data_IF_576118927219
#
_entry.id   IF_576118927219
#
_cell.length_a   1.000
_cell.length_b   1.000
_cell.length_c   1.000
_cell.angle_alpha   90.00
_cell.angle_beta   90.00
_cell.angle_gamma   90.00
#
_symmetry.space_group_name_H-M   'P 1'
#
loop_
_entity.id
_entity.type
_entity.pdbx_description
1 polymer ?
#
# COMPACT_ATOMS: atom_id res chain seq x y z
N UNK A 1 14.40 4.01 -19.14
CA UNK A 1 15.04 4.95 -18.32
C UNK A 1 16.41 4.36 -17.45
N UNK A 2 17.80 5.22 -16.91
CA UNK A 2 18.47 4.39 -16.16
C UNK A 2 17.90 3.63 -14.72
N UNK A 3 18.56 2.38 -14.62
CA UNK A 3 18.44 1.97 -13.21
C UNK A 3 18.19 2.59 -12.09
N UNK A 4 17.35 2.50 -10.78
CA UNK A 4 17.42 3.18 -9.58
C UNK A 4 18.22 3.61 -9.15
N UNK A 5 19.10 2.71 -9.05
CA UNK A 5 20.53 2.29 -8.16
C UNK A 5 21.80 3.30 -9.00
N UNK A 6 21.77 3.01 -10.64
CA UNK A 6 22.61 3.95 -10.98
C UNK A 6 22.32 5.31 -11.08
N UNK A 7 21.49 5.75 -10.26
CA UNK A 7 21.01 7.32 -10.15
C UNK A 7 21.08 8.08 -8.67
N UNK A 8 21.66 6.60 -7.82
CA UNK A 8 21.76 6.56 -6.67
C UNK A 8 23.33 6.76 -6.58
N UNK A 9 24.40 6.63 -7.42
CA UNK A 9 25.81 6.37 -7.31
C UNK A 9 25.89 7.91 -6.70
N UNK A 10 26.73 8.50 -5.65
CA UNK A 10 27.66 9.23 -5.10
C UNK A 10 26.41 10.41 -4.27
N UNK A 11 25.42 9.62 -4.44
CA UNK A 11 23.68 10.07 -3.77
C UNK A 11 23.63 9.65 -3.14
N UNK A 12 23.52 8.71 -2.87
CA UNK A 12 22.95 8.04 -1.50
C UNK A 12 24.12 7.04 -0.77
N UNK A 13 24.34 7.15 0.63
CA UNK A 13 25.24 6.27 1.35
C UNK A 13 24.74 5.77 2.17
N UNK A 14 24.73 4.56 2.25
CA UNK A 14 24.87 3.36 3.64
C UNK A 14 25.74 3.39 4.78
N UNK A 15 25.59 4.14 6.02
CA UNK A 15 26.27 3.72 6.96
C UNK A 15 26.28 3.01 8.36
N UNK A 16 27.24 3.05 8.82
CA UNK A 16 26.82 2.50 10.64
C UNK A 16 25.67 2.85 11.07
N UNK A 17 25.81 4.42 10.83
CA UNK A 17 23.96 4.91 11.63
C UNK A 17 23.07 4.82 10.46
N UNK A 18 23.05 4.70 9.39
CA UNK A 18 21.57 4.68 8.45
C UNK A 18 22.45 3.06 7.45
N UNK A 19 22.13 2.15 8.17
CA UNK A 19 22.43 0.91 7.26
C UNK A 19 21.48 0.35 6.07
N UNK A 20 20.43 1.38 6.36
CA UNK A 20 19.43 0.48 5.02
C UNK A 20 18.69 2.00 4.71
N UNK A 21 18.14 1.93 3.51
CA UNK A 21 16.84 3.19 2.95
C UNK A 21 16.13 2.63 2.02
N UNK A 22 15.16 3.48 1.72
CA UNK A 22 14.03 2.94 1.35
C UNK A 22 13.85 4.23 0.19
N UNK A 23 13.67 4.29 -1.27
CA UNK A 23 14.03 5.28 -2.48
C UNK A 23 12.92 4.68 -3.45
N UNK A 24 11.89 6.06 -3.22
CA UNK A 24 11.11 6.14 -4.51
C UNK A 24 11.72 6.84 -5.76
N UNK A 25 11.60 6.14 -6.95
CA UNK A 25 11.54 6.70 -7.89
C UNK A 25 10.00 7.55 -8.51
N UNK A 26 10.54 8.84 -8.38
CA UNK A 26 9.68 9.98 -8.35
C UNK A 26 8.76 10.29 -9.67
N UNK A 27 9.47 9.70 -10.56
CA UNK A 27 9.09 9.68 -11.95
C UNK A 27 8.19 8.74 -12.38
N UNK A 28 8.99 7.30 -12.13
CA UNK A 28 7.83 6.28 -12.31
C UNK A 28 6.59 6.24 -11.35
N UNK A 29 6.73 6.98 -10.42
CA UNK A 29 5.43 7.35 -9.71
C UNK A 29 4.65 8.20 -10.15
N UNK A 30 4.98 9.47 -10.55
CA UNK A 30 4.05 9.88 -11.40
C UNK A 30 3.63 9.48 -13.56
N UNK A 31 4.68 8.92 -13.80
CA UNK A 31 4.30 8.10 -14.67
C UNK A 31 2.71 6.96 -14.55
N UNK A 32 3.43 6.29 -13.43
CA UNK A 32 1.86 5.01 -12.86
C UNK A 32 0.55 5.59 -12.42
N UNK A 33 1.14 6.99 -12.10
CA UNK A 33 -0.69 7.62 -11.78
C UNK A 33 -0.90 8.60 -13.09
N UNK A 34 -0.45 8.78 -13.80
CA UNK A 34 -0.84 9.43 -14.98
C UNK A 34 -1.36 8.73 -15.83
N UNK A 35 -0.95 7.00 -16.03
CA UNK A 35 -1.16 5.81 -17.08
C UNK A 35 -2.41 5.80 -16.21
N UNK A 36 -2.85 5.39 -14.54
CA UNK A 36 -3.98 5.21 -14.39
C UNK A 36 -5.19 6.15 -14.73
N UNK A 37 -4.94 7.35 -14.60
CA UNK A 37 -6.05 8.88 -15.00
C UNK A 37 -6.16 8.76 -16.60
N UNK A 38 -4.91 8.25 -17.51
CA UNK A 38 -5.20 8.41 -18.82
C UNK A 38 -6.52 7.24 -19.39
N UNK A 39 -6.09 6.12 -18.31
CA UNK A 39 -6.91 4.78 -18.30
C UNK A 39 -8.36 5.20 -18.29
N UNK A 40 -8.85 5.62 -17.12
CA UNK A 40 -9.80 5.90 -16.69
C UNK A 40 -10.25 7.71 -16.20
N UNK A 41 -10.08 9.07 -17.64
CA UNK A 41 -10.12 10.02 -16.89
C UNK A 41 -11.70 10.14 -16.33
N UNK A 42 -12.70 9.64 -16.47
CA UNK A 42 -14.03 10.40 -15.52
C UNK A 42 -13.97 10.13 -14.50
N UNK A 43 -12.70 9.01 -13.77
CA UNK A 43 -13.37 8.68 -12.20
C UNK A 43 -12.52 9.41 -11.69
N UNK A 44 -12.67 9.34 -10.22
CA UNK A 44 -12.20 9.60 -8.80
C UNK A 44 -11.25 8.51 -8.42
N UNK A 45 -10.42 9.07 -9.04
CA UNK A 45 -8.93 8.22 -8.37
C UNK A 45 -8.38 8.23 -7.09
N UNK A 46 -8.14 7.32 -5.43
CA UNK A 46 -7.99 8.08 -4.34
C UNK A 46 -6.41 6.80 -4.17
N UNK A 47 -5.65 7.39 -3.58
CA UNK A 47 -4.52 6.13 -3.02
C UNK A 47 -4.66 5.91 -1.80
N UNK A 48 -4.31 4.50 -1.71
CA UNK A 48 -5.07 3.47 -0.67
C UNK A 48 -3.37 3.88 0.31
N UNK A 49 -3.80 4.83 1.07
CA UNK A 49 -3.08 5.37 2.34
C UNK A 49 -2.53 4.08 3.56
N UNK A 50 -2.92 2.76 3.22
CA UNK A 50 -2.30 2.23 3.81
C UNK A 50 -1.38 1.42 3.18
N UNK A 51 -1.19 1.66 2.08
CA UNK A 51 0.01 0.81 1.06
C UNK A 51 1.54 1.59 1.52
N UNK A 52 1.63 3.11 1.81
CA UNK A 52 2.32 4.08 1.87
C UNK A 52 1.99 5.03 2.60
N UNK A 53 1.68 5.51 3.70
CA UNK A 53 0.84 6.59 4.48
C UNK A 53 2.19 7.57 4.77
N UNK A 54 3.25 7.98 3.30
CA UNK A 54 4.06 9.48 3.55
C UNK A 54 3.59 10.64 2.93
N UNK A 55 2.82 11.20 4.39
CA UNK A 55 2.61 12.69 4.36
C UNK A 55 3.67 13.28 3.02
N UNK A 56 4.84 13.48 2.92
CA UNK A 56 5.22 14.30 1.90
C UNK A 56 5.09 13.84 0.29
N UNK A 57 4.58 12.26 0.26
CA UNK A 57 3.83 11.67 -0.86
C UNK A 57 2.86 12.40 -1.47
N UNK A 58 1.58 12.74 -0.88
CA UNK A 58 0.64 13.09 -0.34
C UNK A 58 0.23 14.65 -1.34
N UNK A 59 1.40 15.60 -1.44
CA UNK A 59 0.96 16.71 -2.44
C UNK A 59 1.19 16.17 -3.67
N UNK A 60 2.00 15.29 -3.81
CA UNK A 60 2.06 15.13 -5.30
C UNK A 60 1.06 14.42 -6.31
N UNK A 61 -0.07 13.31 -5.25
CA UNK A 61 -0.74 13.06 -5.91
C UNK A 61 -2.17 13.66 -5.68
N UNK A 62 -2.25 15.09 -4.81
CA UNK A 62 -3.29 15.71 -4.71
C UNK A 62 -3.32 16.42 -6.33
N UNK A 63 -1.93 16.79 -6.44
CA UNK A 63 -1.19 17.80 -7.93
C UNK A 63 -1.72 16.84 -9.16
N UNK A 64 -1.92 15.39 -9.20
CA UNK A 64 -2.18 14.83 -10.23
C UNK A 64 -3.55 14.07 -9.92
N UNK A 65 -4.14 15.33 -9.13
CA UNK A 65 -5.61 14.77 -9.10
C UNK A 65 -6.32 13.58 -8.51
N UNK A 66 -5.25 13.06 -7.37
CA UNK A 66 -6.12 12.02 -6.76
C UNK A 66 -6.51 12.20 -5.18
N UNK A 67 -7.64 11.87 -5.09
CA UNK A 67 -7.94 12.00 -3.09
C UNK A 67 -7.11 10.79 -2.68
N UNK A 68 -7.66 10.20 -1.56
CA UNK A 68 -6.86 9.43 -0.75
C UNK A 68 -7.89 8.76 -0.16
N UNK A 69 -7.52 7.28 0.23
CA UNK A 69 -8.63 6.26 0.94
C UNK A 69 -7.70 6.16 2.08
N UNK A 70 -8.32 6.18 3.53
CA UNK A 70 -8.07 5.44 4.90
C UNK A 70 -8.72 4.95 5.34
N UNK A 71 -7.77 3.97 5.70
CA UNK A 71 -8.09 2.87 6.72
C UNK A 71 -8.60 2.74 8.20
N UNK A 72 -7.92 3.78 8.60
CA UNK A 72 -8.12 4.55 9.67
C UNK A 72 -8.11 5.79 9.69
N UNK A 73 -8.70 6.62 10.99
CA UNK A 73 -8.63 7.91 11.09
C UNK A 73 -7.49 8.06 11.29
N UNK A 74 -6.60 7.96 11.48
CA UNK A 74 -4.91 8.60 11.59
C UNK A 74 -4.60 8.65 10.56
N UNK A 75 -4.62 7.65 9.40
CA UNK A 75 -4.34 7.63 7.92
C UNK A 75 -5.37 8.60 7.01
N UNK A 76 -6.20 9.31 8.36
CA UNK A 76 -7.31 10.19 6.84
C UNK A 76 -6.55 11.34 7.68
N UNK A 77 -6.08 11.87 8.55
CA UNK A 77 -5.21 12.78 9.61
C UNK A 77 -4.26 13.60 8.89
N UNK A 78 -3.41 12.34 8.23
CA UNK A 78 -2.22 12.15 7.54
C UNK A 78 -2.87 13.11 6.54
N UNK A 79 -3.74 12.45 5.50
CA UNK A 79 -3.86 13.10 4.83
C UNK A 79 -4.69 14.51 4.74
N UNK A 80 -5.75 14.73 5.65
CA UNK A 80 -6.41 15.81 5.65
C UNK A 80 -5.28 16.97 6.06
N UNK A 81 -4.26 16.71 6.69
CA UNK A 81 -3.40 17.74 6.98
C UNK A 81 -2.05 18.11 6.20
N UNK A 82 -2.02 17.24 5.54
CA UNK A 82 -0.92 17.08 3.86
C UNK A 82 -1.67 17.70 3.10
N UNK A 83 -3.04 17.62 2.63
CA UNK A 83 -3.34 18.05 1.50
C UNK A 83 -5.27 18.86 1.62
N UNK A 84 -4.95 19.72 2.55
CA UNK A 84 -7.05 20.41 3.17
C UNK A 84 -7.33 20.43 1.94
N UNK A 85 -8.83 19.81 2.02
CA UNK A 85 -9.56 19.84 0.80
C UNK A 85 -9.48 18.98 0.10
N UNK A 86 -8.57 18.08 0.28
CA UNK A 86 -9.11 16.58 -1.01
C UNK A 86 -9.54 15.96 -0.10
N UNK A 87 -10.02 15.29 -1.22
CA UNK A 87 -11.45 14.00 -0.73
C UNK A 87 -10.87 13.13 0.06
N UNK A 88 -11.14 12.82 0.85
CA UNK A 88 -10.85 11.31 1.55
C UNK A 88 -11.99 10.18 2.41
N UNK A 89 -12.05 9.22 1.60
CA UNK A 89 -12.64 8.21 1.39
C UNK A 89 -12.66 7.16 2.95
N UNK A 90 -13.25 7.18 4.01
CA UNK A 90 -12.66 6.08 4.97
C UNK A 90 -13.85 5.18 5.18
N UNK A 91 -12.98 3.93 4.52
CA UNK A 91 -13.68 2.69 5.10
C UNK A 91 -12.76 1.55 5.69
N UNK A 92 -12.74 2.05 7.31
CA UNK A 92 -12.10 1.00 8.31
C UNK A 92 -13.52 0.11 8.77
N UNK A 93 -13.09 -1.72 8.99
CA UNK A 93 -14.17 -2.12 9.37
C UNK A 93 -14.67 -2.12 10.65
N UNK A 94 -13.53 -1.60 11.21
CA UNK A 94 -14.15 -1.10 12.87
C UNK A 94 -14.26 0.07 13.33
N UNK A 95 -15.08 1.41 12.74
CA UNK A 95 -14.91 2.63 13.38
C UNK A 95 -15.79 2.93 14.77
N UNK A 96 -15.35 3.50 15.37
CA UNK A 96 -15.33 4.07 16.60
C UNK A 96 -16.77 5.61 16.38
N UNK A 97 -17.66 5.57 17.10
CA UNK A 97 -18.64 6.80 17.36
C UNK A 97 -17.57 7.72 17.26
N UNK A 98 -16.46 7.83 17.67
CA UNK A 98 -15.73 9.20 18.12
C UNK A 98 -15.19 9.47 16.71
N UNK A 99 -14.41 8.16 16.10
CA UNK A 99 -13.92 8.38 14.53
C UNK A 99 -15.23 8.32 13.51
N UNK A 100 -16.01 8.11 13.83
CA UNK A 100 -17.45 8.16 12.55
C UNK A 100 -17.75 9.92 13.23
N UNK A 101 -18.03 10.38 13.98
CA UNK A 101 -18.14 11.85 14.43
C UNK A 101 -17.20 12.81 13.95
N UNK A 102 -15.84 12.72 14.19
CA UNK A 102 -14.74 13.30 13.87
C UNK A 102 -14.60 12.97 12.11
N UNK A 103 -14.80 11.96 11.46
CA UNK A 103 -14.24 12.04 9.80
C UNK A 103 -15.77 12.74 9.47
N UNK A 104 -16.82 13.10 9.90
CA UNK A 104 -18.11 13.59 9.58
C UNK A 104 -18.21 14.58 9.69
N UNK A 105 -17.42 15.17 10.62
CA UNK A 105 -17.27 16.97 10.93
C UNK A 105 -15.92 17.44 9.79
N UNK A 106 -15.11 16.70 9.37
CA UNK A 106 -13.91 17.03 8.61
C UNK A 106 -14.38 16.99 6.96
N UNK A 107 -16.00 16.39 6.94
CA UNK A 107 -16.62 16.43 5.76
C UNK A 107 -15.89 15.35 5.00
N UNK A 108 -15.54 14.10 5.10
CA UNK A 108 -14.87 12.78 4.73
C UNK A 108 -16.28 12.08 4.34
N UNK A 109 -15.74 11.06 3.54
CA UNK A 109 -16.73 10.16 2.46
C UNK A 109 -16.50 9.13 3.11
N UNK A 110 -17.60 8.51 3.74
CA UNK A 110 -17.65 7.41 5.04
C UNK A 110 -17.91 6.25 4.22
N UNK A 111 -17.64 5.08 4.68
CA UNK A 111 -18.44 3.64 4.00
C UNK A 111 -18.51 2.76 4.90
N UNK A 112 -19.91 2.64 5.04
CA UNK A 112 -20.62 1.59 6.81
C UNK A 112 -19.66 0.44 5.89
N UNK A 113 -19.17 -0.61 6.80
CA UNK A 113 -18.42 -2.08 6.46
C UNK A 113 -19.73 -3.10 6.55
N UNK A 114 -21.11 -2.70 7.30
CA UNK A 114 -22.58 -3.29 7.78
C UNK A 114 -23.82 -2.54 8.14
N UNK A 115 -24.63 -3.16 7.96
CA UNK A 115 -25.67 -2.43 8.14
C UNK A 115 -25.93 -2.02 9.42
N UNK A 116 -25.26 -2.86 10.99
CA UNK A 116 -25.40 -2.15 12.21
C UNK A 116 -24.33 -0.77 12.41
N UNK A 117 -23.72 -0.44 11.15
CA UNK A 117 -22.40 0.67 11.33
C UNK A 117 -23.03 1.81 10.33
N UNK A 118 -23.86 1.27 9.06
CA UNK A 118 -24.57 2.20 8.77
C UNK A 118 -26.08 3.14 9.50
N UNK A 119 -26.61 2.89 10.63
CA UNK A 119 -27.51 2.65 11.39
C UNK A 119 -26.69 4.15 12.47
N UNK A 120 -25.45 4.26 12.08
CA UNK A 120 -24.57 5.06 12.95
C UNK A 120 -24.36 6.41 12.09
N UNK A 121 -24.29 6.66 11.16
CA UNK A 121 -23.54 7.24 9.97
C UNK A 121 -25.14 8.22 9.73
N UNK A 122 -24.57 9.63 10.18
CA UNK A 122 -25.17 11.13 10.18
C UNK A 122 -25.41 11.76 8.70
N UNK A 123 -23.86 11.32 8.03
CA UNK A 123 -24.29 12.31 6.72
C UNK A 123 -24.04 10.92 5.90
N UNK A 124 -24.46 11.43 4.04
CA UNK A 124 -24.34 10.72 3.39
C UNK A 124 -23.42 9.72 3.09
N UNK A 125 -23.33 8.23 3.04
CA UNK A 125 -22.20 7.54 3.07
C UNK A 125 -22.69 6.18 2.05
N UNK A 126 -22.28 5.62 1.76
CA UNK A 126 -21.50 4.33 1.50
C UNK A 126 -21.85 3.16 2.21
N UNK A 127 -22.90 2.04 1.49
CA UNK A 127 -22.36 0.64 2.15
C UNK A 127 -21.35 0.05 1.72
N UNK A 128 -20.14 -0.89 2.10
CA UNK A 128 -19.68 -1.71 1.72
C UNK A 128 -20.24 -3.05 1.25
N UNK A 129 -20.02 -3.61 0.29
CA UNK A 129 -20.87 -4.93 -0.09
C UNK A 129 -19.33 -5.95 -1.08
N UNK A 130 -19.90 -7.06 0.28
CA UNK A 130 -18.90 -8.12 -0.41
C UNK A 130 -20.01 -8.65 -1.64
N UNK A 131 -19.02 -8.57 -3.07
CA UNK A 131 -19.50 -8.84 -4.18
C UNK A 131 -19.59 -10.47 -4.59
N UNK A 132 -18.89 -11.39 -3.58
CA UNK A 132 -19.15 -12.70 -3.47
C UNK A 132 -18.78 -13.61 -4.49
N UNK A 133 -17.98 -12.80 -4.91
CA UNK A 133 -16.25 -12.59 -6.43
C UNK A 133 -15.50 -13.86 -6.54
N UNK A 134 -15.79 -14.84 -5.24
CA UNK A 134 -14.84 -15.40 -4.86
C UNK A 134 -13.54 -15.26 -4.45
N UNK A 135 -12.62 -16.40 -4.01
CA UNK A 135 -10.97 -16.13 -3.45
C UNK A 135 -10.18 -16.00 -4.52
N UNK A 136 -9.30 -14.60 -4.62
CA UNK A 136 -8.59 -14.70 -5.77
C UNK A 136 -7.00 -15.62 -5.41
N UNK A 137 -5.96 -15.52 -6.35
CA UNK A 137 -5.24 -16.62 -6.52
C UNK A 137 -4.44 -16.23 -5.06
N UNK A 138 -4.20 -15.52 -4.24
CA UNK A 138 -3.79 -15.41 -2.86
C UNK A 138 -5.12 -15.13 -2.17
N UNK A 139 -5.19 -16.04 -0.85
CA UNK A 139 -6.52 -16.41 -0.30
C UNK A 139 -6.43 -15.24 0.87
N UNK A 140 -5.10 -15.23 1.79
CA UNK A 140 -5.25 -14.58 2.75
C UNK A 140 -5.53 -12.52 2.22
N UNK A 141 -5.42 -12.11 1.28
CA UNK A 141 -5.82 -11.02 0.71
C UNK A 141 -6.55 -11.06 0.35
N UNK A 142 -7.38 -12.04 0.10
CA UNK A 142 -9.08 -11.90 -0.92
C UNK A 142 -10.28 -12.05 0.41
N UNK A 143 -10.46 -10.52 -0.04
CA UNK A 143 -12.34 -10.61 1.15
C UNK A 143 -13.43 -10.35 0.46
N UNK A 144 -13.54 -11.14 -0.65
CA UNK A 144 -15.31 -11.32 -1.15
C UNK A 144 -15.55 -12.92 -1.26
N UNK A 145 -14.86 -13.80 0.05
CA UNK A 145 -15.73 -14.95 -0.51
C UNK A 145 -16.98 -15.35 0.90
N UNK A 146 -17.93 -15.79 0.83
CA UNK A 146 -18.77 -16.26 1.45
C UNK A 146 -18.77 -15.80 3.40
N UNK A 147 -17.11 -16.05 3.75
CA UNK A 147 -16.71 -16.20 5.12
C UNK A 147 -16.12 -14.69 5.21
N UNK A 148 -16.13 -13.90 4.51
CA UNK A 148 -15.35 -12.30 4.65
C UNK A 148 -16.30 -11.77 5.81
N UNK A 149 -15.87 -10.77 6.67
CA UNK A 149 -16.28 -9.98 7.16
C UNK A 149 -16.15 -8.89 6.94
N UNK A 150 -15.65 -8.48 5.45
CA UNK A 150 -15.64 -7.35 4.58
C UNK A 150 -17.52 -7.10 4.25
N UNK A 151 -17.91 -6.42 4.20
CA UNK A 151 -19.10 -5.68 3.68
C UNK A 151 -20.34 -7.01 3.63
N UNK A 152 -21.63 -6.08 3.44
CA UNK A 152 -22.89 -7.13 3.43
C UNK A 152 -22.91 -7.86 2.44
N UNK A 153 -23.49 -9.03 2.17
CA UNK A 153 -23.64 -9.84 0.79
C UNK A 153 -24.17 -8.81 0.01
N UNK A 154 -23.31 -9.19 -1.34
CA UNK A 154 -24.52 -8.50 -2.29
C UNK A 154 -26.42 -9.18 -2.42
N UNK A 155 -26.37 -10.22 -2.53
CA UNK A 155 -27.35 -11.07 -2.71
C UNK A 155 -28.36 -11.44 -1.21
N UNK A 156 -28.92 -10.82 -0.16
CA UNK A 156 -29.23 -10.52 0.71
C UNK A 156 -29.29 -9.00 1.93
N UNK A 157 -29.21 -8.13 0.47
CA UNK A 157 -29.41 -6.82 1.05
C UNK A 157 -30.92 -6.72 1.02
N UNK A 158 -31.31 -6.18 2.15
CA UNK A 158 -32.34 -5.56 2.51
C UNK A 158 -32.81 -4.64 1.31
N UNK A 159 -34.31 -4.68 0.79
CA UNK A 159 -35.29 -3.36 -0.10
C UNK A 159 -35.03 -2.35 0.65
N UNK A 160 -35.14 -1.47 -0.12
CA UNK A 160 -35.06 0.52 0.76
C UNK A 160 -34.06 0.78 1.31
N UNK A 161 -32.80 0.33 1.20
CA UNK A 161 -32.06 1.29 1.86
C UNK A 161 -31.83 2.32 1.09
N UNK A 162 -32.08 3.40 2.19
CA UNK A 162 -30.78 4.51 1.68
C UNK A 162 -29.47 4.69 1.46
N UNK A 163 -29.07 4.80 0.91
CA UNK A 163 -27.38 4.89 0.73
C UNK A 163 -27.11 5.94 -0.44
N UNK A 164 -26.50 6.55 -0.39
CA UNK A 164 -25.71 7.30 -1.27
C UNK A 164 -24.83 7.29 -1.95
N UNK A 165 -24.29 5.86 -1.64
CA UNK A 165 -23.23 5.26 -2.81
C UNK A 165 -22.74 3.65 -2.43
N UNK A 166 -22.11 2.99 -2.89
CA UNK A 166 -22.08 1.28 -3.13
C UNK A 166 -20.51 1.20 -3.64
N UNK A 167 -19.78 0.71 -2.36
CA UNK A 167 -18.32 0.24 -2.12
C UNK A 167 -18.34 -1.12 -1.98
N UNK A 168 -17.53 -1.97 -3.16
CA UNK A 168 -17.22 -3.09 -2.97
C UNK A 168 -15.15 -3.18 -3.00
N UNK A 169 -14.67 -3.55 -2.68
CA UNK A 169 -13.00 -4.14 -2.21
C UNK A 169 -12.90 -5.50 -2.28
N UNK A 170 -12.41 -6.41 -3.27
CA UNK A 170 -12.54 -7.90 -3.07
C UNK A 170 -11.00 -8.25 -2.98
N UNK A 171 -9.70 -7.73 -3.07
CA UNK A 171 -8.59 -7.95 -2.25
C UNK A 171 -7.68 -7.17 -2.83
N UNK A 172 -6.45 -7.85 -2.84
CA UNK A 172 -5.01 -7.23 -3.94
C UNK A 172 -4.36 -8.41 -4.05
N UNK A 173 -3.54 -8.13 -5.32
CA UNK A 173 -2.14 -8.80 -6.01
C UNK A 173 -2.77 -10.26 -6.88
N UNK A 174 -3.73 -10.62 -6.36
CA UNK A 174 -4.05 -12.09 -6.45
C UNK A 174 -5.34 -12.33 -7.02
N UNK A 175 -6.40 -11.13 -7.07
CA UNK A 175 -7.75 -10.43 -8.18
C UNK A 175 -7.46 -10.99 -9.87
N UNK A 176 -8.15 -11.23 -10.34
CA UNK A 176 -7.87 -10.94 -12.03
C UNK A 176 -8.86 -10.11 -11.65
N UNK A 177 -8.56 -9.12 -13.77
CA UNK A 177 -9.48 -8.60 -14.18
C UNK A 177 -10.65 -8.67 -14.17
N UNK A 178 -11.22 -9.68 -14.68
CA UNK A 178 -12.53 -10.13 -14.51
C UNK A 178 -13.35 -10.53 -13.25
N UNK A 179 -13.04 -10.92 -12.07
CA UNK A 179 -13.28 -10.87 -10.99
C UNK A 179 -13.92 -9.34 -10.38
N UNK A 180 -12.66 -8.21 -10.55
CA UNK A 180 -12.80 -6.46 -10.36
C UNK A 180 -14.18 -6.56 -10.75
N UNK A 181 -13.66 -6.87 -12.46
CA UNK A 181 -15.61 -6.73 -13.43
C UNK A 181 -16.67 -7.08 -13.24
N UNK A 182 -16.49 -8.21 -12.61
CA UNK A 182 -17.94 -9.14 -11.73
C UNK A 182 -18.63 -8.14 -10.61
N UNK A 183 -17.27 -7.67 -9.80
CA UNK A 183 -17.42 -6.93 -8.95
C UNK A 183 -18.21 -5.56 -9.21
N UNK A 184 -17.56 -4.96 -10.32
CA UNK A 184 -18.45 -4.16 -10.50
C UNK A 184 -19.38 -4.40 -10.98
N UNK A 185 -19.95 -5.11 -11.88
CA UNK A 185 -21.02 -5.37 -12.50
C UNK A 185 -22.48 -5.49 -11.20
N UNK A 186 -22.17 -6.34 -10.61
CA UNK A 186 -22.90 -6.32 -8.71
C UNK A 186 -23.25 -5.01 -8.21
N UNK A 187 -22.02 -4.04 -8.35
CA UNK A 187 -22.42 -2.80 -7.61
C UNK A 187 -23.46 -1.88 -8.74
N UNK A 188 -23.39 -1.92 -9.89
CA UNK A 188 -24.16 -1.41 -10.51
C UNK A 188 -25.52 -2.00 -11.03
N UNK A 189 -25.77 -3.44 -10.43
CA UNK A 189 -27.01 -4.30 -10.32
C UNK A 189 -27.38 -3.30 -9.55
N UNK A 190 -27.01 -3.50 -7.85
CA UNK A 190 -27.21 -2.53 -7.32
C UNK A 190 -27.96 -1.53 -7.17
N UNK A 191 -27.06 -0.60 -7.76
CA UNK A 191 -27.11 0.67 -8.02
C UNK A 191 -28.81 1.04 -9.02
N UNK A 192 -28.56 0.58 -10.09
CA UNK A 192 -29.96 0.43 -10.85
C UNK A 192 -31.27 0.23 -9.34
N UNK A 193 -30.99 -0.21 -8.93
CA UNK A 193 -32.51 -0.57 -7.90
C UNK A 193 -32.58 0.33 -7.07
N UNK A 194 -31.52 0.88 -6.35
CA UNK A 194 -31.47 2.22 -5.49
C UNK A 194 -31.35 3.76 -6.23
N UNK A 195 -32.50 4.33 -6.85
CA UNK A 195 -32.27 5.67 -7.60
C UNK A 195 -31.19 6.85 -6.38
N UNK A 196 -31.20 6.78 -5.15
CA UNK A 196 -30.57 7.13 -4.23
C UNK A 196 -29.21 7.30 -4.62
N UNK A 197 -28.74 6.26 -5.46
CA UNK A 197 -26.76 6.19 -5.84
C UNK A 197 -26.57 7.53 -6.15
N UNK A 198 -25.74 8.40 -5.50
CA UNK A 198 -24.70 9.20 -6.07
C UNK A 198 -23.19 8.57 -6.66
N UNK A 199 -23.08 7.90 -5.76
CA UNK A 199 -21.61 7.31 -6.59
C UNK A 199 -21.35 5.40 -5.99
N UNK A 200 -20.48 5.27 -6.84
CA UNK A 200 -19.86 3.90 -6.67
C UNK A 200 -18.67 3.80 -6.25
N UNK A 201 -17.84 3.03 -5.44
CA UNK A 201 -16.34 3.32 -5.12
C UNK A 201 -16.48 1.56 -5.72
N UNK A 202 -15.16 1.32 -6.57
CA UNK A 202 -14.74 -0.12 -7.25
C UNK A 202 -13.54 -0.56 -6.17
N UNK A 203 -13.08 0.66 -5.57
CA UNK A 203 -12.07 -0.06 -4.16
C UNK A 203 -10.54 -0.65 -5.17
N UNK A 204 -9.94 -0.95 -4.73
CA UNK A 204 -8.46 -1.48 -5.29
C UNK A 204 -8.66 -2.91 -5.71
N UNK A 205 -7.31 -3.56 -6.01
CA UNK A 205 -7.03 -4.77 -6.25
C UNK A 205 -6.21 -5.29 -7.54
N UNK A 206 -6.02 -4.14 -8.21
CA UNK A 206 -5.47 -4.70 -9.05
C UNK A 206 -3.44 -5.03 -9.00
N UNK A 207 -3.34 -6.04 -9.78
CA UNK A 207 -2.01 -5.69 -9.29
C UNK A 207 -0.90 -5.70 -9.49
N UNK A 208 0.83 -4.87 -9.27
CA UNK A 208 1.55 -4.40 -9.59
C UNK A 208 1.97 -5.00 -10.95
N UNK A 209 1.59 -5.83 -11.67
CA UNK A 209 1.73 -6.33 -13.21
C UNK A 209 0.54 -6.09 -14.48
N UNK A 210 -0.68 -5.38 -13.62
CA UNK A 210 -1.73 -5.56 -14.31
C UNK A 210 -1.89 -4.08 -14.95
N UNK A 211 -2.74 -4.23 -16.17
CA UNK A 211 -2.81 -2.69 -17.13
C UNK A 211 -3.51 -2.12 -16.72
N UNK A 212 -3.78 -1.14 -16.57
CA UNK A 212 -4.78 0.16 -16.64
C UNK A 212 -5.80 0.26 -17.38
N UNK A 213 -5.33 -0.12 -19.06
CA UNK A 213 -6.07 -0.06 -19.78
C UNK A 213 -6.95 -1.03 -20.34
N UNK A 214 -6.30 -2.63 -19.97
CA UNK A 214 -6.96 -3.62 -20.05
C UNK A 214 -8.17 -3.66 -19.08
N UNK A 215 -7.75 -3.02 -17.91
CA UNK A 215 -8.90 -3.28 -16.91
C UNK A 215 -10.21 -2.08 -17.10
N UNK A 216 -9.71 -0.54 -17.86
CA UNK A 216 -10.25 0.15 -18.59
C UNK A 216 -11.06 -0.45 -19.26
N UNK A 217 -10.83 -1.07 -20.12
CA UNK A 217 -11.38 -1.48 -21.93
C UNK A 217 -12.40 -2.84 -21.34
N UNK A 218 -11.98 -3.53 -20.39
CA UNK A 218 -12.78 -4.74 -19.63
C UNK A 218 -13.73 -4.31 -19.13
N UNK A 219 -13.81 -2.76 -18.15
CA UNK A 219 -14.91 -2.33 -17.46
C UNK A 219 -16.13 -1.71 -18.81
N UNK A 220 -15.51 -0.80 -19.38
CA UNK A 220 -16.16 -0.35 -21.08
C UNK A 220 -16.69 -1.35 -21.30
N UNK A 221 -16.28 -2.81 -21.84
CA UNK A 221 -17.11 -3.56 -22.11
C UNK A 221 -18.71 -4.37 -21.35
N UNK A 222 -18.17 -4.43 -20.47
CA UNK A 222 -18.70 -5.18 -19.27
C UNK A 222 -20.16 -4.07 -18.96
N UNK A 223 -19.51 -2.85 -18.30
CA UNK A 223 -20.61 -1.98 -17.25
C UNK A 223 -20.60 -0.28 -17.83
N UNK A 224 -20.65 -0.67 -19.20
CA UNK A 224 -20.68 0.66 -20.04
C UNK A 224 -21.36 2.09 -19.19
N UNK A 225 -22.16 2.02 -18.47
CA UNK A 225 -23.07 2.95 -17.45
C UNK A 225 -21.99 3.36 -16.41
N UNK A 226 -20.99 2.77 -16.21
CA UNK A 226 -19.58 3.83 -15.26
C UNK A 226 -18.95 4.91 -16.04
N UNK A 227 -19.13 5.11 -16.77
CA UNK A 227 -18.85 5.68 -17.70
C UNK A 227 -20.04 6.88 -18.33
N UNK A 228 -20.70 6.62 -17.90
CA UNK A 228 -22.47 7.91 -18.22
C UNK A 228 -22.19 9.47 -17.81
N UNK A 229 -21.94 8.96 -16.76
CA UNK A 229 -21.54 10.69 -16.09
C UNK A 229 -22.97 10.29 -14.93
N UNK A 230 -23.44 9.51 -14.79
CA UNK A 230 -24.96 8.67 -14.35
C UNK A 230 -24.40 8.71 -12.55
N UNK A 231 -23.24 8.40 -12.58
CA UNK A 231 -22.69 8.29 -11.04
C UNK A 231 -20.94 8.79 -10.89
N UNK A 232 -20.42 9.62 -9.49
CA UNK A 232 -19.65 9.55 -9.45
C UNK A 232 -18.77 7.95 -9.24
N UNK A 233 -17.72 7.73 -9.95
CA UNK A 233 -16.89 6.37 -9.70
C UNK A 233 -16.10 6.87 -9.21
N UNK A 234 -15.72 5.51 -7.88
CA UNK A 234 -13.77 6.02 -7.22
C UNK A 234 -13.25 4.96 -7.60
N UNK A 235 -12.33 4.56 -7.60
CA UNK A 235 -10.98 3.91 -7.51
C UNK A 235 -9.96 4.17 -6.40
N UNK A 236 -9.78 2.48 -5.37
CA UNK A 236 -8.95 3.20 -4.08
C UNK A 236 -7.18 2.10 -4.45
N UNK A 237 -6.55 2.62 -5.32
CA UNK A 237 -5.03 1.90 -6.08
C UNK A 237 -4.30 2.58 -5.14
N UNK A 238 -3.62 1.33 -4.62
CA UNK A 238 -2.45 1.28 -3.87
C UNK A 238 -1.04 0.33 -4.54
N UNK A 239 -1.03 -0.89 -4.20
CA UNK A 239 -0.07 -1.43 -4.95
C UNK A 239 0.30 -1.47 -6.01
N UNK A 240 -0.31 -1.28 -7.40
CA UNK A 240 -0.54 -0.86 -8.92
C UNK A 240 0.01 0.18 -8.94
N UNK A 241 -0.09 1.31 -8.26
CA UNK A 241 0.57 2.51 -8.11
C UNK A 241 2.30 2.22 -7.29
N UNK A 242 2.18 2.15 -6.06
CA UNK A 242 3.57 2.29 -5.87
C UNK A 242 4.36 0.68 -5.56
N UNK A 243 4.41 -0.29 -5.57
CA UNK A 243 4.98 -1.24 -5.47
C UNK A 243 6.50 -0.97 -6.23
N UNK A 244 6.18 -1.07 -7.88
CA UNK A 244 7.55 -0.94 -8.00
C UNK A 244 8.18 0.17 -8.32
N UNK A 245 7.51 0.92 -7.89
CA UNK A 245 8.11 2.83 -7.77
C UNK A 245 9.18 2.84 -6.57
N UNK A 246 9.02 2.27 -5.95
CA UNK A 246 10.17 2.23 -4.84
C UNK A 246 11.08 0.72 -4.80
N UNK A 247 12.17 1.05 -4.24
CA UNK A 247 13.61 0.13 -3.76
C UNK A 247 13.66 -0.15 -2.52
N UNK A 248 14.37 -0.87 -1.92
CA UNK A 248 14.84 -0.63 -0.39
C UNK A 248 16.31 -1.16 -0.73
N UNK A 249 17.15 -0.58 0.06
CA UNK A 249 18.36 -0.88 -0.03
C UNK A 249 19.14 -0.98 1.51
N UNK A 250 19.83 -2.11 1.44
CA UNK A 250 20.36 -2.71 2.78
C UNK A 250 21.74 -3.42 2.82
N UNK A 251 22.66 -2.87 3.54
CA UNK A 251 23.95 -2.97 3.39
C UNK A 251 24.29 -3.94 3.70
N UNK A 252 25.21 -5.31 3.58
CA UNK A 252 25.56 -6.50 4.39
C UNK A 252 26.56 -6.39 5.18
N UNK A 253 26.40 -6.49 6.25
CA UNK A 253 27.08 -6.56 7.73
C UNK A 253 27.92 -7.81 7.71
N UNK A 254 27.27 -8.86 7.61
CA UNK A 254 27.87 -9.97 7.74
C UNK A 254 27.39 -11.22 6.82
N UNK A 255 28.99 -12.18 6.29
CA UNK A 255 28.80 -12.88 5.95
C UNK A 255 29.21 -14.44 7.10
N UNK A 256 27.94 -15.14 6.73
CA UNK A 256 28.62 -16.83 7.30
C UNK A 256 28.26 -17.66 6.22
N UNK A 257 28.94 -18.14 5.82
CA UNK A 257 28.93 -19.47 5.27
C UNK A 257 28.76 -18.58 3.68
N UNK A 258 27.34 -19.11 3.12
CA UNK A 258 26.59 -18.67 1.98
C UNK A 258 25.71 -17.60 2.40
N UNK A 259 25.62 -17.31 3.58
CA UNK A 259 24.46 -16.63 4.23
C UNK A 259 24.70 -14.86 4.38
N UNK A 260 24.28 -13.87 4.00
CA UNK A 260 24.98 -12.62 4.16
C UNK A 260 23.50 -11.95 4.84
N UNK A 261 23.74 -11.14 5.97
CA UNK A 261 22.92 -10.54 6.65
C UNK A 261 22.74 -9.35 6.38
N UNK A 262 21.74 -8.86 6.03
CA UNK A 262 21.45 -7.69 6.26
C UNK A 262 20.35 -6.55 7.56
N UNK A 263 20.00 -5.50 7.36
CA UNK A 263 19.81 -4.86 8.12
C UNK A 263 17.93 -4.94 7.69
N UNK A 264 17.23 -5.42 7.26
CA UNK A 264 15.95 -5.64 6.72
C UNK A 264 15.64 -7.02 6.44
N UNK A 265 14.54 -7.17 7.00
CA UNK A 265 14.27 -8.94 7.38
C UNK A 265 12.55 -8.52 7.52
N UNK A 266 12.11 -9.59 8.33
CA UNK A 266 10.11 -9.99 8.66
C UNK A 266 10.09 -8.47 8.80
N UNK A 267 10.50 -7.31 9.73
CA UNK A 267 10.51 -6.41 9.91
C UNK A 267 9.65 -5.45 9.37
N UNK A 268 10.39 -5.95 7.73
CA UNK A 268 10.02 -4.97 6.84
C UNK A 268 9.22 -5.74 5.63
N UNK A 269 9.63 -6.68 5.48
CA UNK A 269 9.26 -7.72 4.04
C UNK A 269 8.57 -8.88 4.78
N UNK A 270 7.66 -8.37 5.84
CA UNK A 270 6.39 -9.13 6.65
C UNK A 270 5.86 -10.46 5.85
N UNK A 271 5.35 -10.13 5.26
CA UNK A 271 4.66 -11.39 4.18
C UNK A 271 5.38 -11.94 3.16
N UNK A 272 6.54 -11.66 2.81
CA UNK A 272 7.58 -12.27 2.38
C UNK A 272 7.89 -13.64 2.79
N UNK A 273 8.17 -13.22 4.45
CA UNK A 273 8.80 -14.30 5.30
C UNK A 273 7.89 -14.98 5.60
N UNK A 274 6.60 -14.48 6.23
CA UNK A 274 5.68 -15.37 6.84
C UNK A 274 5.15 -16.46 5.73
N UNK A 275 4.99 -15.78 4.74
CA UNK A 275 4.52 -16.51 3.25
C UNK A 275 5.15 -16.47 2.04
N UNK A 276 5.88 -17.03 1.67
CA UNK A 276 7.07 -17.11 1.06
C UNK A 276 6.83 -17.59 -0.45
N UNK A 277 5.22 -18.34 -0.42
CA UNK A 277 4.94 -18.56 -1.79
C UNK A 277 4.23 -18.00 -2.46
N UNK A 278 3.85 -16.80 -1.85
CA UNK A 278 2.66 -15.69 -2.39
C UNK A 278 3.42 -14.76 -2.87
N UNK A 279 4.42 -14.54 -2.12
CA UNK A 279 4.98 -12.85 -2.45
C UNK A 279 6.59 -13.21 -2.57
N UNK A 280 7.32 -12.57 -3.73
CA UNK A 280 8.30 -12.95 -4.19
C UNK A 280 8.96 -11.12 -4.13
N UNK A 281 9.85 -10.98 -4.16
CA UNK A 281 10.39 -9.37 -3.92
C UNK A 281 11.78 -9.87 -4.86
N UNK A 282 12.21 -9.46 -5.96
CA UNK A 282 13.69 -9.31 -6.78
C UNK A 282 14.65 -8.49 -5.99
N UNK A 283 15.45 -9.60 -5.66
CA UNK A 283 17.07 -8.91 -4.69
C UNK A 283 17.57 -8.57 -5.73
N UNK A 284 18.93 -7.75 -6.02
CA UNK A 284 20.39 -8.21 -6.34
C UNK A 284 21.20 -7.20 -5.16
N UNK A 285 22.34 -8.07 -5.91
CA UNK A 285 23.63 -8.15 -5.05
C UNK A 285 24.51 -6.61 -6.16
N UNK A 286 24.49 -5.51 -5.03
CA UNK A 286 25.36 -4.82 -5.72
C UNK A 286 26.66 -3.98 -4.82
N UNK A 287 27.51 -3.53 -5.22
CA UNK A 287 28.92 -2.71 -4.51
C UNK A 287 28.25 -1.82 -3.76
N UNK A 288 29.38 -1.21 -2.65
CA UNK A 288 29.13 -0.29 -1.46
C UNK A 288 29.00 0.82 -2.68
N UNK A 289 28.88 1.13 -3.67
CA UNK A 289 29.08 2.28 -5.02
C UNK A 289 27.46 2.32 -5.32
N UNK A 290 26.62 1.15 -5.44
CA UNK A 290 25.91 1.17 -5.79
C UNK A 290 25.81 0.64 -7.47
N UNK A 291 26.84 -0.09 -7.56
CA UNK A 291 27.37 -0.78 -9.10
C UNK A 291 26.72 -2.25 -8.89
N UNK A 292 26.44 -2.89 -9.70
CA UNK A 292 26.00 -4.34 -10.13
C UNK A 292 27.51 -5.36 -9.55
N UNK A 293 27.40 -6.41 -9.04
CA UNK A 293 28.68 -7.26 -9.05
C UNK A 293 28.85 -7.63 -9.93
N UNK A 294 30.07 -7.64 -10.33
CA UNK A 294 30.51 -8.56 -11.60
C UNK A 294 30.98 -9.88 -10.90
N UNK A 295 31.74 -10.85 -11.82
CA UNK A 295 32.24 -12.47 -11.49
C UNK A 295 31.09 -13.42 -11.27
N UNK A 296 31.82 -14.77 -11.24
CA UNK A 296 31.37 -15.89 -11.61
C UNK A 296 29.98 -15.75 -10.74
N UNK A 297 28.32 -16.05 -10.47
CA UNK A 297 27.37 -16.43 -9.62
C UNK A 297 27.53 -17.75 -9.35
N UNK A 298 26.91 -18.05 -7.58
CA UNK A 298 26.51 -18.64 -7.37
C UNK A 298 25.86 -18.71 -5.88
N UNK A 299 24.84 -19.45 -5.69
CA UNK A 299 23.51 -19.19 -4.88
C UNK A 299 24.22 -18.65 -3.52
N UNK A 300 23.43 -17.66 -3.35
CA UNK A 300 23.70 -17.18 -1.47
C UNK A 300 22.78 -16.65 -1.26
N UNK A 301 22.48 -16.67 0.06
CA UNK A 301 21.14 -16.57 0.81
C UNK A 301 21.26 -14.75 1.62
N UNK A 302 20.18 -14.88 1.64
CA UNK A 302 19.62 -13.39 1.78
C UNK A 302 19.06 -13.44 3.34
N UNK A 303 19.58 -13.26 4.33
CA UNK A 303 18.92 -13.02 5.98
C UNK A 303 19.04 -11.68 6.49
N UNK A 304 17.84 -11.52 7.43
CA UNK A 304 17.46 -10.46 7.60
C UNK A 304 17.75 -10.17 9.40
N UNK A 305 17.71 -9.23 10.00
CA UNK A 305 18.45 -9.10 11.54
C UNK A 305 17.74 -9.30 12.74
N UNK A 306 16.70 -10.08 12.03
CA UNK A 306 15.76 -10.90 13.92
C UNK A 306 16.42 -11.80 14.16
N UNK A 307 15.74 -12.04 15.47
CA UNK A 307 16.48 -12.83 16.38
C UNK A 307 15.16 -14.41 16.59
N UNK A 308 15.07 -14.44 14.93
CA UNK A 308 14.75 -16.58 14.93
C UNK A 308 14.66 -16.78 13.51
N UNK A 309 15.06 -18.12 13.64
CA UNK A 309 15.52 -18.71 12.37
C UNK A 309 14.81 -18.30 11.21
N UNK A 310 13.73 -18.18 10.90
CA UNK A 310 12.76 -17.82 9.83
C UNK A 310 13.01 -16.52 9.00
N UNK A 311 13.94 -15.75 9.33
CA UNK A 311 14.02 -13.93 9.16
C UNK A 311 14.76 -14.05 7.57
N UNK A 312 14.50 -14.76 6.53
CA UNK A 312 14.96 -15.18 5.60
C UNK A 312 13.99 -14.42 4.57
N UNK A 313 14.61 -14.04 3.63
CA UNK A 313 14.31 -12.58 2.56
C UNK A 313 14.48 -14.14 1.41
N UNK A 314 15.03 -14.87 0.98
CA UNK A 314 15.22 -15.67 -0.18
C UNK A 314 16.51 -16.01 -0.46
N UNK A 315 16.77 -16.30 -1.44
CA UNK A 315 18.16 -16.55 -2.16
C UNK A 315 18.48 -16.08 -3.32
N UNK A 316 19.56 -15.93 -3.78
CA UNK A 316 20.00 -14.73 -5.60
C UNK A 316 21.12 -15.48 -6.09
N UNK A 317 21.19 -16.04 -6.91
CA UNK A 317 22.29 -16.37 -7.93
C UNK A 317 22.97 -15.16 -8.11
N UNK A 318 24.39 -14.58 -7.61
CA UNK A 318 25.32 -13.64 -7.78
C UNK A 318 26.24 -14.01 -7.02
N UNK A 319 27.37 -12.89 -8.24
CA UNK A 319 28.78 -12.92 -7.74
C UNK A 319 28.98 -12.79 -6.23
N UNK A 320 29.84 -13.28 -5.91
CA UNK A 320 30.30 -13.50 -4.26
C UNK A 320 30.06 -12.08 -3.64
N UNK A 321 28.99 -12.16 -2.85
CA UNK A 321 28.76 -10.74 -1.94
C UNK A 321 29.97 -11.02 -0.59
N UNK A 322 30.27 -9.61 -0.30
CA UNK A 322 31.22 -9.08 0.85
C UNK A 322 30.51 -8.21 1.57
N UNK A 323 30.59 -8.29 2.76
CA UNK A 323 30.46 -7.12 3.99
C UNK A 323 30.61 -6.00 3.19
N UNK A 324 29.70 -4.99 3.47
CA UNK A 324 30.05 -3.73 3.06
C UNK A 324 28.79 -3.81 1.41
N UNK A 325 28.67 -4.74 1.10
CA UNK A 325 28.31 -4.34 -0.29
C UNK A 325 26.56 -4.10 0.17
N UNK A 326 25.79 -4.23 -0.73
CA UNK A 326 24.37 -3.46 -0.60
C UNK A 326 23.14 -4.70 -1.19
N UNK A 327 22.23 -4.79 -0.55
CA UNK A 327 20.75 -5.69 -1.39
C UNK A 327 20.26 -5.07 -1.56
N UNK A 328 19.55 -4.95 -2.96
CA UNK A 328 18.40 -4.05 -3.49
C UNK A 328 17.18 -4.93 -3.30
N UNK A 329 16.21 -4.56 -2.64
CA UNK A 329 14.96 -5.13 -2.49
C UNK A 329 13.93 -4.14 -3.83
N UNK A 330 13.45 -5.22 -4.69
CA UNK A 330 12.03 -4.00 -5.34
C UNK A 330 11.33 -4.50 -4.96
N UNK A 331 10.18 -3.53 -5.66
CA UNK A 331 8.78 -3.82 -5.26
C UNK A 331 8.78 -3.63 -4.17
N UNK A 332 9.20 -2.60 -3.02
CA UNK A 332 9.38 -2.17 -2.04
C UNK A 332 8.16 -1.16 -1.85
N UNK A 333 7.92 -0.18 -2.71
CA UNK A 333 7.02 0.47 -2.86
C UNK A 333 5.35 0.60 -1.96
N UNK A 334 5.26 -0.63 -1.18
CA UNK A 334 3.61 -0.42 -1.07
C UNK A 334 3.81 -2.01 -0.30
N UNK A 335 3.02 -1.71 1.27
CA UNK A 335 3.00 -2.79 2.30
C UNK A 335 4.25 -3.42 2.36
N UNK A 336 5.58 -2.54 2.81
CA UNK A 336 6.00 -2.90 2.99
C UNK A 336 6.77 -2.09 4.26
N UNK A 337 6.91 -0.56 4.38
CA UNK A 337 7.26 0.32 5.36
C UNK A 337 6.23 0.51 6.03
N UNK A 338 5.22 0.53 5.56
CA UNK A 338 4.08 0.60 5.90
C UNK A 338 3.08 -0.94 7.28
N UNK A 339 3.65 -1.57 6.85
CA UNK A 339 4.17 -2.94 7.73
C UNK A 339 4.97 -3.13 8.39
N UNK A 340 5.81 -2.30 9.03
CA UNK A 340 7.14 -2.14 9.82
C UNK A 340 6.50 -3.35 10.59
N UNK A 341 7.37 -3.94 11.51
CA UNK A 341 6.92 -4.75 12.87
C UNK A 341 8.09 -4.32 13.52
N UNK A 342 7.12 -4.50 15.05
CA UNK A 342 8.11 -3.83 16.14
C UNK A 342 8.97 -5.00 16.63
N UNK A 343 9.27 -6.29 15.97
CA UNK A 343 9.71 -7.50 16.78
C UNK A 343 11.03 -7.03 16.74
N UNK A 344 11.97 -7.32 17.93
CA UNK A 344 13.03 -6.89 17.91
C UNK A 344 13.47 -5.75 18.41
N UNK A 345 12.20 -4.32 17.97
CA UNK A 345 12.25 -2.65 18.53
C UNK A 345 13.67 -2.22 17.86
N UNK A 346 13.48 -2.42 16.11
CA UNK A 346 14.37 -2.02 15.05
C UNK A 346 13.84 -0.71 14.61
N UNK A 347 14.56 0.22 14.39
CA UNK A 347 14.09 1.84 13.75
C UNK A 347 13.93 1.35 12.66
N UNK A 348 12.49 1.76 11.90
CA UNK A 348 12.34 2.14 10.59
C UNK A 348 13.22 2.53 9.82
N UNK A 349 13.61 2.56 8.57
CA UNK A 349 14.81 3.18 8.03
C UNK A 349 14.19 4.70 7.51
N UNK A 350 15.22 5.73 7.41
CA UNK A 350 14.47 6.47 6.36
C UNK A 350 14.09 6.27 5.12
N UNK A 351 13.27 7.55 4.42
CA UNK A 351 12.40 7.05 3.02
C UNK A 351 12.99 8.14 2.45
N UNK A 352 13.31 8.10 1.07
CA UNK A 352 13.65 9.31 0.03
C UNK A 352 12.79 9.12 -0.79
N UNK A 353 12.79 10.24 -2.00
CA UNK A 353 12.13 10.16 -3.40
C UNK A 353 13.69 11.24 -4.21
N UNK A 354 14.03 10.38 -5.19
CA UNK A 354 14.76 10.77 -6.37
C UNK A 354 13.88 11.11 -7.74
N UNK A 355 14.31 12.20 -8.23
CA UNK A 355 13.43 12.23 -9.31
C UNK A 355 14.29 12.57 -11.12
N UNK A 356 13.98 12.53 -11.91
CA UNK A 356 15.11 12.48 -13.12
C UNK A 356 16.09 13.45 -12.99
N UNK A 357 16.24 14.60 -12.26
CA UNK A 357 17.30 15.53 -12.56
C UNK A 357 18.65 14.30 -11.30
N UNK A 358 17.94 13.60 -10.86
CA UNK A 358 19.01 12.67 -9.27
C UNK A 358 18.68 13.56 -8.16
N UNK A 359 17.90 14.46 -7.54
CA UNK A 359 17.73 15.35 -6.73
C UNK A 359 17.03 14.00 -5.61
N UNK A 360 18.00 13.72 -4.77
CA UNK A 360 17.59 13.16 -3.50
C UNK A 360 16.70 13.88 -2.36
N UNK A 361 15.25 13.58 -2.18
CA UNK A 361 14.69 14.36 -1.59
C UNK A 361 14.00 13.33 -0.17
N UNK A 362 14.41 13.76 1.33
CA UNK A 362 13.54 13.26 2.26
C UNK A 362 12.19 13.36 2.16
N UNK A 363 11.39 11.74 2.22
CA UNK A 363 9.86 11.69 2.70
C UNK A 363 9.87 11.46 3.99
N UNK A 364 10.57 10.75 4.52
CA UNK A 364 10.32 10.57 5.83
C UNK A 364 11.77 9.85 6.45
N UNK A 365 12.41 10.63 7.34
CA UNK A 365 13.28 10.83 8.48
C UNK A 365 13.69 9.28 9.16
N UNK A 366 12.78 8.47 9.47
CA UNK A 366 12.87 6.70 9.46
C UNK A 366 12.34 7.50 11.10
N UNK A 367 13.08 6.21 11.87
CA UNK A 367 12.82 6.64 13.66
C UNK A 367 14.21 6.63 14.34
N UNK A 368 14.06 7.75 15.14
CA UNK A 368 15.17 7.36 15.77
C UNK A 368 15.01 6.78 17.28
N UNK A 369 16.25 6.79 18.30
CA UNK A 369 16.53 5.80 19.47
C UNK A 369 14.86 6.37 20.10
N UNK A 370 14.84 7.74 20.10
CA UNK A 370 14.03 8.48 21.39
C UNK A 370 12.78 8.49 20.85
N UNK A 371 11.94 8.23 19.66
CA UNK A 371 11.02 7.40 18.90
C UNK A 371 10.62 6.16 19.55
N UNK A 372 11.52 5.19 19.58
CA UNK A 372 11.48 3.95 20.07
C UNK A 372 11.24 3.64 21.31
N UNK A 373 12.15 4.40 22.21
CA UNK A 373 12.16 4.30 23.89
C UNK A 373 10.92 5.38 24.49
N UNK A 374 10.26 6.29 23.39
CA UNK A 374 9.14 6.73 23.64
C UNK A 374 7.93 5.43 23.86
N UNK A 375 7.61 4.94 22.75
CA UNK A 375 6.69 3.59 22.62
C UNK A 375 6.84 2.24 23.92
N UNK A 376 8.01 2.68 24.67
CA UNK A 376 8.44 1.64 25.72
C UNK A 376 8.75 1.89 26.73
N UNK A 377 8.21 3.47 26.87
CA UNK A 377 9.02 4.13 28.32
C UNK A 377 7.48 3.59 29.35
N UNK A 378 8.15 3.50 30.69
CA UNK A 378 6.97 3.26 31.80
C UNK A 378 6.44 4.96 32.04
N UNK A 379 5.10 4.92 32.09
CA UNK A 379 3.95 6.26 32.80
C UNK A 379 5.06 6.45 33.72
N UNK A 380 5.17 7.89 34.00
CA UNK A 380 6.57 8.50 34.97
C UNK A 380 5.77 8.30 36.44
N UNK A 381 4.43 7.98 36.54
CA UNK A 381 3.58 7.61 37.38
C UNK A 381 3.96 5.63 38.04
N UNK A 382 4.58 5.22 37.54
CA UNK A 382 5.41 3.60 37.93
C UNK A 382 6.21 3.66 38.09
N UNK A 383 7.38 4.73 37.92
CA UNK A 383 8.52 4.74 38.19
C UNK A 383 8.88 4.95 39.45
N UNK A 384 9.92 4.28 40.58
CA UNK A 384 9.93 4.25 41.33
C UNK A 384 10.92 5.55 41.68
N UNK A 385 10.05 6.63 42.49
CA UNK A 385 11.12 7.94 43.08
C UNK A 385 12.16 7.47 43.42
N UNK A 386 13.19 7.96 42.80
CA UNK A 386 14.33 7.96 43.42
C UNK A 386 15.18 8.40 44.72
#
# INVERSE_FOLDING_TARGET
MAELHTRLRGRLRLTDEQPSAIVYDLDQLEARALELRHALPSFQHCLALKAAPFAALLPRFARWGFGFEAASLQEGLVAHQACPGATVLFDSPAKTRTEIARAEALGWVLSANSLAELERLSAPCSLRVNTLTGPGRIAHTSVADARSRFGEPHDSLPEGLDCAGWHAHIGSQGCSIEQLVLSARRLVDIARRHPSTRWINLGGGLATQDSYEAYAQALRSAVPELFSGRWTVYTEMGRSLLAASARAYSRVEYICRDVATIHLGADFLLRRVYRPDDWDYPLAALDPHFAPRMGASRPQVIAGPLCFAGDLLGSIDAPAIQEGDIIEIGLAGAYSASMWSRHCSRRMPPVYGIDATGQLQPLSAGETDADLLSLWRAPASILPTA
#
